data_IF_231088266828
#
_entry.id   IF_231088266828
#
_cell.length_a   1.000
_cell.length_b   1.000
_cell.length_c   1.000
_cell.angle_alpha   90.00
_cell.angle_beta   90.00
_cell.angle_gamma   90.00
#
_symmetry.space_group_name_H-M   'P 1'
#
loop_
_entity.id
_entity.type
_entity.pdbx_description
1 polymer ?
#
# COMPACT_ATOMS: atom_id res chain seq x y z
N UNK A 1 -0.95 12.82 -12.71
CA UNK A 1 -2.40 12.56 -11.93
C UNK A 1 -3.06 13.82 -12.55
N UNK A 2 -2.41 15.33 -12.08
CA UNK A 2 -2.88 16.65 -11.98
C UNK A 2 -1.88 17.53 -13.21
N UNK A 3 -2.64 17.80 -14.09
CA UNK A 3 -2.06 19.04 -14.86
C UNK A 3 -1.91 20.53 -14.38
N UNK A 4 -0.97 20.67 -13.51
CA UNK A 4 -0.98 22.27 -12.65
C UNK A 4 -0.71 23.15 -13.28
N UNK A 5 -0.09 22.69 -14.53
CA UNK A 5 0.49 23.62 -15.61
C UNK A 5 -0.51 24.14 -16.58
N UNK A 6 -1.27 23.10 -16.92
CA UNK A 6 -2.68 24.08 -17.63
C UNK A 6 -3.53 24.77 -16.65
N UNK A 7 -3.75 24.19 -15.70
CA UNK A 7 -4.74 24.52 -14.66
C UNK A 7 -3.97 26.42 -14.42
N UNK A 8 -2.68 26.35 -14.51
CA UNK A 8 -1.86 27.27 -13.64
C UNK A 8 -2.07 28.64 -15.11
N UNK A 9 -2.17 28.21 -16.56
CA UNK A 9 -2.51 28.89 -17.69
C UNK A 9 -4.29 29.11 -17.62
N UNK A 10 -4.86 28.63 -16.99
CA UNK A 10 -6.52 28.42 -16.89
C UNK A 10 -6.98 29.86 -15.67
N UNK A 11 -6.07 29.92 -14.72
CA UNK A 11 -5.93 31.10 -14.14
C UNK A 11 -5.43 32.28 -14.21
N UNK A 12 -6.21 33.09 -13.30
CA UNK A 12 -6.04 34.67 -13.26
C UNK A 12 -4.94 35.06 -11.64
N UNK A 13 -5.19 33.81 -11.16
CA UNK A 13 -3.94 33.92 -10.09
C UNK A 13 -3.55 33.25 -9.44
N UNK A 14 -3.00 32.59 -8.41
CA UNK A 14 -2.61 31.47 -7.57
C UNK A 14 -2.06 32.10 -6.12
N UNK A 15 -2.59 31.89 -5.24
CA UNK A 15 -2.05 31.74 -4.14
C UNK A 15 -1.72 30.91 -3.27
N UNK A 16 -0.77 31.12 -2.16
CA UNK A 16 -0.57 30.37 -1.37
C UNK A 16 -1.46 30.35 -0.03
N UNK A 17 -2.27 29.86 0.65
CA UNK A 17 -2.88 29.84 1.43
C UNK A 17 -2.60 29.68 2.98
N UNK A 18 -1.99 28.53 2.99
CA UNK A 18 -1.56 27.47 4.20
C UNK A 18 -0.40 26.55 3.74
N UNK A 19 0.51 25.94 4.25
CA UNK A 19 1.01 25.19 3.79
C UNK A 19 0.31 23.75 3.35
N UNK A 20 0.86 23.35 1.93
CA UNK A 20 0.72 22.72 1.15
C UNK A 20 -1.02 22.76 0.93
N UNK A 21 -1.18 23.88 0.88
CA UNK A 21 -2.61 24.47 0.28
C UNK A 21 -2.41 25.84 -0.96
N UNK A 22 -3.00 25.44 -2.04
CA UNK A 22 -2.60 26.70 -2.96
C UNK A 22 -4.32 26.94 -3.45
N UNK A 23 -4.94 28.34 -3.86
CA UNK A 23 -5.90 28.52 -4.61
C UNK A 23 -5.66 29.11 -5.47
N UNK A 24 -6.19 28.47 -6.93
CA UNK A 24 -6.51 28.83 -8.22
C UNK A 24 -7.70 29.16 -8.75
N UNK A 25 -7.43 30.82 -9.17
CA UNK A 25 -8.72 31.07 -9.73
C UNK A 25 -8.87 31.41 -11.42
N UNK A 26 -9.93 30.71 -11.81
CA UNK A 26 -10.21 30.38 -13.07
C UNK A 26 -10.48 31.55 -13.76
N UNK A 27 -9.96 31.65 -14.51
CA UNK A 27 -10.42 33.11 -15.67
C UNK A 27 -11.75 33.23 -16.42
N UNK A 28 -12.14 32.24 -16.94
CA UNK A 28 -13.44 32.15 -17.02
C UNK A 28 -15.08 32.36 -16.64
N UNK A 29 -14.55 31.56 -15.22
CA UNK A 29 -15.81 31.63 -14.60
C UNK A 29 -15.68 31.97 -13.25
N UNK A 30 -14.55 32.47 -12.75
CA UNK A 30 -13.96 33.02 -11.39
C UNK A 30 -14.51 32.09 -10.46
N UNK A 31 -14.28 30.56 -10.83
CA UNK A 31 -14.72 29.80 -9.74
C UNK A 31 -13.29 29.72 -9.00
N UNK A 32 -12.92 29.37 -7.92
CA UNK A 32 -11.71 29.03 -7.14
C UNK A 32 -11.89 27.25 -6.77
N UNK A 33 -10.80 26.56 -7.45
CA UNK A 33 -9.72 25.83 -7.16
C UNK A 33 -8.85 25.29 -6.32
N UNK A 34 -8.97 24.81 -4.79
CA UNK A 34 -7.86 24.21 -3.86
C UNK A 34 -7.63 23.17 -4.56
N UNK A 35 -6.28 23.45 -4.55
CA UNK A 35 -4.97 22.33 -4.88
C UNK A 35 -4.43 22.05 -3.26
N UNK A 36 -4.34 20.12 -3.02
CA UNK A 36 -3.77 20.24 -1.75
C UNK A 36 -2.40 19.28 -2.29
N UNK A 37 -1.74 19.98 -1.69
CA UNK A 37 -0.33 19.03 -1.78
C UNK A 37 0.86 19.16 -2.76
N UNK A 38 0.00 19.97 -3.91
CA UNK A 38 0.81 20.72 -5.10
C UNK A 38 0.89 19.51 -5.96
N UNK A 39 -0.30 18.62 -5.90
CA UNK A 39 -0.75 17.20 -6.87
C UNK A 39 0.28 15.99 -6.39
N UNK A 40 1.06 16.38 -5.08
CA UNK A 40 1.86 14.87 -4.48
C UNK A 40 0.73 14.19 -3.72
N UNK A 41 1.11 13.03 -3.79
CA UNK A 41 0.36 11.95 -2.67
C UNK A 41 0.55 12.70 -1.11
N UNK A 42 -0.97 12.92 -1.03
CA UNK A 42 -1.46 14.26 0.26
C UNK A 42 -1.45 13.66 1.34
N UNK A 43 -1.97 12.16 1.66
CA UNK A 43 -1.44 11.39 2.31
C UNK A 43 -0.34 11.81 3.35
N UNK A 44 1.23 12.15 2.09
CA UNK A 44 2.49 11.73 2.93
C UNK A 44 2.96 13.34 2.61
N UNK A 45 2.73 14.22 1.66
CA UNK A 45 2.60 15.63 1.35
C UNK A 45 2.11 16.70 2.61
N UNK A 46 0.74 16.34 3.01
CA UNK A 46 -0.09 17.21 3.97
C UNK A 46 -0.62 16.18 5.77
N UNK A 47 -0.19 14.80 5.57
CA UNK A 47 0.12 14.38 6.79
C UNK A 47 0.91 13.33 6.61
N UNK A 48 0.76 12.38 7.68
CA UNK A 48 1.86 11.20 8.26
C UNK A 48 1.90 9.62 7.14
N UNK A 49 1.29 9.99 6.58
CA UNK A 49 1.20 8.58 5.65
C UNK A 49 0.56 8.19 6.25
N UNK A 50 0.46 6.12 5.99
CA UNK A 50 -0.12 5.13 6.50
C UNK A 50 0.96 5.07 7.86
N UNK A 51 -0.14 4.87 8.68
CA UNK A 51 -0.20 4.67 10.40
C UNK A 51 0.87 2.94 10.18
N UNK A 52 1.76 3.64 11.16
CA UNK A 52 3.29 2.82 11.70
C UNK A 52 2.28 0.93 11.61
N UNK A 53 1.25 0.89 12.09
CA UNK A 53 0.24 -0.58 12.26
C UNK A 53 0.17 -1.21 10.51
N UNK A 54 -0.29 -0.36 9.66
CA UNK A 54 -0.27 -0.38 8.81
C UNK A 54 1.16 -0.53 7.52
N UNK A 55 1.96 -0.20 8.05
CA UNK A 55 3.19 -0.01 7.66
C UNK A 55 4.00 -0.93 7.95
N UNK A 56 4.22 -1.61 9.05
CA UNK A 56 4.79 -2.85 10.07
C UNK A 56 4.83 -3.87 8.95
N UNK A 57 3.34 -4.56 8.42
CA UNK A 57 3.14 -5.94 6.79
C UNK A 57 4.33 -5.62 6.53
N UNK A 58 4.01 -3.67 5.50
CA UNK A 58 4.84 -3.70 4.33
C UNK A 58 6.26 -3.54 4.54
N UNK A 59 6.92 -3.11 5.53
CA UNK A 59 8.05 -3.32 5.87
C UNK A 59 8.47 -4.87 6.13
N UNK A 60 7.79 -6.25 6.84
CA UNK A 60 8.04 -7.46 7.01
C UNK A 60 8.18 -7.79 5.69
N UNK A 61 7.09 -7.45 4.55
CA UNK A 61 7.23 -8.15 3.13
C UNK A 61 8.68 -7.70 3.13
N UNK A 62 9.41 -6.32 3.04
CA UNK A 62 10.62 -5.77 2.04
C UNK A 62 11.46 -6.54 3.27
N UNK A 63 11.42 -6.52 4.52
CA UNK A 63 12.48 -7.87 5.12
C UNK A 63 13.04 -8.89 4.43
N UNK A 64 11.46 -9.76 4.62
CA UNK A 64 11.37 -10.79 4.01
C UNK A 64 11.60 -11.22 2.43
N UNK A 65 11.55 -10.03 1.82
CA UNK A 65 12.19 -9.87 0.78
C UNK A 65 13.33 -10.24 0.54
N UNK A 66 14.14 -9.32 0.92
CA UNK A 66 15.65 -9.56 1.21
C UNK A 66 15.90 -10.31 1.63
N UNK A 67 15.67 -11.14 2.49
CA UNK A 67 16.54 -12.61 2.76
C UNK A 67 16.22 -13.45 2.01
N UNK A 68 14.64 -13.79 1.58
CA UNK A 68 14.55 -14.46 0.39
C UNK A 68 15.66 -14.21 -1.15
N UNK A 69 15.83 -13.22 -1.15
CA UNK A 69 16.91 -12.95 -1.97
C UNK A 69 18.60 -13.34 -2.02
N UNK A 70 18.52 -13.12 -0.50
CA UNK A 70 20.10 -13.54 0.11
C UNK A 70 19.96 -15.22 -0.16
N UNK A 71 18.93 -15.84 0.50
CA UNK A 71 18.36 -17.41 0.54
C UNK A 71 18.97 -18.20 -0.58
N UNK A 72 18.98 -16.83 -1.69
CA UNK A 72 18.59 -17.94 -3.30
C UNK A 72 19.25 -16.99 -4.25
N UNK A 73 20.58 -16.48 -3.44
CA UNK A 73 21.52 -15.77 -4.65
C UNK A 73 22.10 -17.17 -5.41
N UNK A 74 22.29 -16.46 -6.92
CA UNK A 74 22.46 -17.61 -8.13
C UNK A 74 21.57 -18.19 -8.16
N UNK A 75 20.49 -18.80 -7.68
CA UNK A 75 19.44 -19.14 -7.91
C UNK A 75 18.08 -18.71 -8.74
N UNK A 76 18.38 -17.19 -8.41
CA UNK A 76 16.84 -16.51 -9.65
C UNK A 76 17.50 -16.05 -10.73
N UNK A 77 16.84 -16.21 -12.07
CA UNK A 77 17.14 -15.58 -13.25
C UNK A 77 16.83 -14.28 -12.76
N UNK A 78 17.34 -13.11 -13.81
CA UNK A 78 17.25 -11.78 -14.05
C UNK A 78 15.89 -11.56 -14.30
N UNK A 79 15.02 -10.57 -13.43
CA UNK A 79 13.25 -11.00 -13.71
C UNK A 79 12.48 -10.30 -12.25
N UNK A 80 11.38 -10.04 -12.68
CA UNK A 80 10.63 -9.97 -11.68
C UNK A 80 10.08 -11.36 -10.73
N UNK A 81 10.53 -10.89 -9.23
CA UNK A 81 9.37 -13.01 -8.67
C UNK A 81 8.95 -12.28 -7.61
N UNK A 82 7.72 -12.86 -7.32
CA UNK A 82 7.08 -12.88 -6.71
C UNK A 82 7.71 -13.29 -5.08
N UNK A 83 7.38 -13.22 -4.13
CA UNK A 83 7.49 -13.57 -2.92
C UNK A 83 6.77 -15.01 -3.14
N UNK A 84 7.08 -15.93 -2.31
CA UNK A 84 6.13 -17.25 -2.16
C UNK A 84 4.75 -17.02 -1.45
N UNK A 85 3.72 -18.00 -1.61
CA UNK A 85 2.58 -17.44 -0.76
C UNK A 85 3.07 -18.00 0.58
N UNK A 86 4.07 -18.70 1.10
CA UNK A 86 4.15 -19.32 2.40
C UNK A 86 4.73 -18.13 3.00
N UNK A 87 5.36 -16.71 2.17
CA UNK A 87 5.96 -16.04 3.09
C UNK A 87 5.25 -14.99 3.33
N UNK A 88 3.92 -14.72 2.46
CA UNK A 88 3.33 -13.74 2.92
C UNK A 88 2.06 -14.36 4.21
N UNK A 89 2.05 -15.60 3.80
CA UNK A 89 1.58 -16.14 5.48
C UNK A 89 1.74 -15.97 6.61
N UNK A 90 3.17 -16.36 6.62
CA UNK A 90 4.22 -15.94 7.87
C UNK A 90 3.94 -14.71 7.93
N UNK A 91 4.01 -13.41 7.48
CA UNK A 91 3.57 -12.27 7.04
C UNK A 91 2.53 -11.84 8.67
N UNK A 92 1.52 -12.51 7.95
CA UNK A 92 0.08 -12.50 8.54
C UNK A 92 -0.15 -13.05 9.73
N UNK A 93 0.87 -14.26 10.15
CA UNK A 93 0.28 -14.56 11.24
C UNK A 93 1.04 -14.21 12.30
N UNK A 94 2.54 -13.47 12.29
CA UNK A 94 2.94 -12.87 12.77
C UNK A 94 2.17 -11.30 13.44
N UNK A 95 1.52 -10.91 12.07
CA UNK A 95 1.14 -9.64 12.36
C UNK A 95 -0.08 -9.83 13.64
N UNK A 96 -0.69 -10.79 13.51
CA UNK A 96 -1.97 -11.60 14.53
C UNK A 96 -1.63 -11.95 15.74
N UNK A 97 0.06 -12.60 15.99
CA UNK A 97 0.21 -12.55 16.84
C UNK A 97 0.69 -11.61 17.56
N UNK A 98 1.34 -10.64 17.31
CA UNK A 98 1.81 -9.28 17.32
C UNK A 98 0.58 -8.78 17.87
N UNK A 99 -0.78 -8.55 17.49
CA UNK A 99 -1.71 -7.81 17.73
C UNK A 99 -2.68 -8.66 19.21
N UNK A 100 -1.98 -9.60 19.18
CA UNK A 100 -2.70 -10.87 20.28
C UNK A 100 -3.57 -11.64 19.69
N UNK A 101 -4.10 -11.52 18.73
CA UNK A 101 -4.92 -12.31 18.21
C UNK A 101 -4.39 -13.71 17.56
N UNK A 102 -5.42 -15.00 18.08
CA UNK A 102 -5.01 -16.35 17.42
C UNK A 102 -6.45 -16.92 16.76
N UNK A 103 -5.39 -17.32 15.96
CA UNK A 103 -6.06 -18.13 14.70
C UNK A 103 -6.79 -19.57 15.31
N UNK A 104 -7.12 -20.33 15.14
CA UNK A 104 -7.93 -21.77 15.29
C UNK A 104 -6.75 -22.77 14.24
N UNK A 105 -6.73 -23.83 14.01
CA UNK A 105 -5.81 -24.92 13.70
C UNK A 105 -6.74 -26.07 12.96
N UNK A 106 -6.48 -26.37 11.80
CA UNK A 106 -7.65 -27.35 10.78
C UNK A 106 -7.32 -28.83 11.73
N UNK A 107 -8.56 -29.30 12.08
CA UNK A 107 -7.80 -31.01 12.85
C UNK A 107 -7.50 -31.75 11.57
N UNK A 108 -6.99 -32.82 12.09
CA UNK A 108 -6.52 -33.62 11.23
C UNK A 108 -7.86 -33.88 9.88
N UNK A 109 -8.78 -34.23 10.71
CA UNK A 109 -10.42 -35.11 10.08
C UNK A 109 -10.95 -33.25 9.18
N UNK A 110 -10.35 -32.46 9.22
CA UNK A 110 -11.01 -30.97 8.95
C UNK A 110 -10.06 -30.61 7.28
N UNK A 111 -8.93 -31.58 7.53
CA UNK A 111 -7.90 -31.18 6.37
C UNK A 111 -8.43 -32.53 5.73
N UNK A 112 -8.81 -33.71 6.03
CA UNK A 112 -9.06 -34.57 5.37
C UNK A 112 -10.64 -34.27 4.39
N UNK A 113 -11.37 -34.15 5.02
CA UNK A 113 -12.81 -33.35 4.42
C UNK A 113 -12.47 -31.95 3.87
N UNK A 114 -11.53 -31.79 3.62
CA UNK A 114 -11.58 -30.28 2.32
C UNK A 114 -10.57 -31.06 1.32
N UNK A 115 -9.75 -31.73 1.34
CA UNK A 115 -9.49 -32.80 0.24
C UNK A 115 -9.65 -33.60 -0.40
N UNK A 116 -11.09 -34.81 0.55
CA UNK A 116 -11.54 -35.60 -0.09
C UNK A 116 -12.20 -35.26 -0.90
N UNK A 117 -12.76 -36.12 -2.20
CA UNK A 117 -13.62 -36.61 -2.74
C UNK A 117 -14.61 -37.54 -2.42
N UNK A 118 -14.17 -38.32 -1.73
CA UNK A 118 -15.50 -39.12 -0.85
C UNK A 118 -16.21 -38.52 0.22
N UNK A 119 -15.91 -37.49 0.68
CA UNK A 119 -16.49 -37.08 1.49
C UNK A 119 -17.46 -35.49 1.39
N UNK A 120 -17.71 -34.99 0.08
CA UNK A 120 -18.05 -34.03 -0.11
C UNK A 120 -18.71 -34.32 -1.56
N UNK A 121 -19.12 -33.35 -2.44
CA UNK A 121 -20.28 -33.07 -3.40
C UNK A 121 -19.15 -32.33 -4.52
#
# INVERSE_FOLDING_TARGET
ELNLVSLAEMSESREHLRPFVEEFKLKDSGNRVIVLGEGRLINLAAAEGHPASVMDMSFANQALSCEFLVKNEGKLAPGIHLLPEEVDMEIASLKLEAMGIKIDTLTPEMIEYMNSWESGT
#
